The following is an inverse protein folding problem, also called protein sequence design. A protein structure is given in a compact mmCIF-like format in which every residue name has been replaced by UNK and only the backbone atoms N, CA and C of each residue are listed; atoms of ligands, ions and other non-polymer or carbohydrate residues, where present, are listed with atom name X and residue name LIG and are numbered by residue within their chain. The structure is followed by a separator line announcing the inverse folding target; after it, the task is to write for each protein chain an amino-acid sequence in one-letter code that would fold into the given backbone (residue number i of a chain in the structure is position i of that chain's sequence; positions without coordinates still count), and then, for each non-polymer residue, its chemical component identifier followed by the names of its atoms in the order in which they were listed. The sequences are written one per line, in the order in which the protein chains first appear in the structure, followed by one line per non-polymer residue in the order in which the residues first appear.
data_IF_573809348563
#
_entry.id   IF_573809348563
#
_cell.length_a   1.000
_cell.length_b   1.000
_cell.length_c   1.000
_cell.angle_alpha   90.00
_cell.angle_beta   90.00
_cell.angle_gamma   90.00
#
_symmetry.space_group_name_H-M   'P 1'
#
loop_
_entity.id
_entity.type
_entity.pdbx_description
1 polymer ?
#
# COMPACT_ATOMS: atom_id res chain seq x y z
N UNK A 1 22.13 27.48 56.69
CA UNK A 1 20.86 26.88 55.91
C UNK A 1 20.77 26.99 54.91
N UNK A 2 20.86 28.18 54.62
CA UNK A 2 20.19 29.15 53.24
C UNK A 2 20.81 29.00 51.97
N UNK A 3 22.06 28.48 51.43
CA UNK A 3 22.76 27.65 49.89
C UNK A 3 22.11 26.49 50.07
N UNK A 4 21.81 25.58 50.68
CA UNK A 4 21.38 24.51 50.09
C UNK A 4 19.99 24.51 49.99
N UNK A 5 19.29 24.93 50.46
CA UNK A 5 17.61 25.57 49.97
C UNK A 5 17.39 26.09 49.09
N UNK A 6 18.28 27.33 48.63
CA UNK A 6 18.04 28.36 47.47
C UNK A 6 18.86 26.91 46.31
N UNK A 7 19.44 26.15 46.37
CA UNK A 7 20.19 25.18 45.42
C UNK A 7 19.24 23.91 44.76
N UNK A 8 18.49 24.14 45.77
CA UNK A 8 16.93 22.89 45.68
C UNK A 8 15.95 23.90 45.36
N UNK A 9 15.47 24.93 45.28
CA UNK A 9 14.89 25.76 44.63
C UNK A 9 15.19 26.37 43.28
N UNK A 10 16.41 26.44 43.27
CA UNK A 10 16.89 26.73 41.64
C UNK A 10 16.98 25.37 40.75
N UNK A 11 16.74 23.86 41.40
CA UNK A 11 17.10 23.30 40.71
C UNK A 11 15.73 22.60 40.03
N UNK A 12 14.21 23.16 41.26
CA UNK A 12 13.01 22.77 41.00
C UNK A 12 12.93 23.63 39.91
N UNK A 13 12.98 25.02 39.85
CA UNK A 13 12.03 25.78 38.84
C UNK A 13 13.43 25.37 37.60
N UNK A 14 14.84 24.81 37.21
CA UNK A 14 14.75 23.82 36.43
C UNK A 14 13.83 23.05 35.12
N UNK A 15 13.62 22.38 36.32
CA UNK A 15 12.82 20.73 35.86
C UNK A 15 11.39 21.13 35.95
N UNK A 16 10.77 22.62 35.76
CA UNK A 16 9.43 23.35 35.35
C UNK A 16 9.51 23.73 33.88
N UNK A 17 10.62 23.78 33.27
CA UNK A 17 11.02 24.45 31.62
C UNK A 17 10.90 23.56 30.85
N UNK A 18 10.78 22.08 30.87
CA UNK A 18 11.29 21.42 30.10
C UNK A 18 9.64 20.75 29.25
N UNK A 19 8.98 21.29 29.37
CA UNK A 19 7.24 20.91 29.54
C UNK A 19 6.67 21.02 28.53
N UNK A 20 7.74 22.23 27.45
CA UNK A 20 6.69 23.24 26.49
C UNK A 20 6.93 22.72 24.36
N UNK A 21 7.44 21.70 24.68
CA UNK A 21 7.86 20.92 23.49
C UNK A 21 7.01 19.95 23.28
N UNK A 22 5.31 20.15 23.28
CA UNK A 22 4.42 19.88 22.89
C UNK A 22 3.06 20.33 22.58
N UNK A 23 3.31 21.04 21.35
CA UNK A 23 2.02 20.83 20.34
C UNK A 23 2.83 21.90 18.66
N UNK A 24 2.88 21.25 17.97
CA UNK A 24 3.39 21.31 16.92
C UNK A 24 3.07 20.39 15.88
N UNK A 25 2.72 19.51 15.78
CA UNK A 25 2.86 18.18 15.08
C UNK A 25 1.63 18.82 13.73
N UNK A 26 2.19 19.64 12.80
CA UNK A 26 2.17 20.37 11.18
C UNK A 26 1.69 18.68 10.48
N UNK A 27 0.27 18.59 10.67
CA UNK A 27 -0.13 18.01 9.68
C UNK A 27 0.24 17.91 8.23
N UNK A 28 1.22 17.38 7.44
CA UNK A 28 0.96 17.30 6.57
C UNK A 28 0.02 17.85 5.21
N UNK A 29 -0.47 18.48 4.96
CA UNK A 29 -1.40 19.53 4.29
C UNK A 29 -1.17 18.80 2.52
N UNK A 30 -1.63 17.70 2.30
CA UNK A 30 -1.75 17.02 1.41
C UNK A 30 -1.56 18.01 0.18
N UNK A 31 -1.10 18.95 -0.53
CA UNK A 31 -1.30 19.37 -1.83
C UNK A 31 -1.60 18.67 -2.98
N UNK A 32 -3.18 18.65 -3.34
CA UNK A 32 -3.49 17.83 -4.21
C UNK A 32 -3.09 18.18 -5.74
N UNK A 33 -2.37 19.12 -5.70
CA UNK A 33 -2.36 19.47 -7.13
C UNK A 33 -0.90 19.26 -7.77
N UNK A 34 -0.62 17.91 -7.75
CA UNK A 34 0.30 17.52 -8.36
C UNK A 34 0.44 15.73 -8.27
N UNK A 35 -0.64 14.87 -7.64
CA UNK A 35 -0.70 13.76 -7.92
C UNK A 35 -1.11 13.16 -9.34
N UNK A 36 0.46 13.66 -10.04
CA UNK A 36 0.36 12.50 -11.27
C UNK A 36 -0.01 10.76 -11.06
N UNK A 37 -1.56 10.98 -11.44
CA UNK A 37 -1.98 9.27 -10.97
C UNK A 37 -1.11 8.49 -12.11
N UNK A 38 -0.05 8.13 -11.57
CA UNK A 38 0.79 7.29 -12.44
C UNK A 38 0.62 5.19 -12.16
N UNK A 39 0.06 4.49 -13.25
CA UNK A 39 0.28 3.07 -12.93
C UNK A 39 -1.23 3.04 -11.74
N UNK A 40 -2.69 3.43 -12.44
CA UNK A 40 -3.82 3.18 -12.10
C UNK A 40 -3.62 1.68 -12.88
N UNK A 41 -3.84 0.81 -11.56
CA UNK A 41 -4.47 -0.31 -11.69
C UNK A 41 -6.21 -0.44 -11.10
N UNK A 42 -6.88 -1.17 -12.22
CA UNK A 42 -8.51 -1.54 -11.87
C UNK A 42 -7.69 -3.14 -12.05
N UNK A 43 -9.07 -3.81 -11.27
CA UNK A 43 -9.46 -5.08 -11.00
C UNK A 43 -10.75 -5.02 -11.50
N UNK A 44 -11.43 -6.04 -12.44
CA UNK A 44 -13.07 -6.52 -12.55
C UNK A 44 -13.17 -7.84 -13.13
N UNK A 45 -14.08 -9.11 -12.85
CA UNK A 45 -15.41 -8.12 -12.11
C UNK A 45 -14.32 -8.55 -10.61
N UNK A 46 -14.91 -8.44 -9.58
CA UNK A 46 -15.43 -8.54 -8.40
C UNK A 46 -16.44 -8.49 -7.51
N UNK A 47 -17.13 -9.92 -7.07
CA UNK A 47 -16.76 -11.07 -7.50
C UNK A 47 -16.20 -11.51 -8.64
N UNK A 48 -15.26 -12.57 -8.64
CA UNK A 48 -15.38 -13.26 -10.13
C UNK A 48 -15.43 -14.17 -10.05
N UNK A 49 -15.81 -15.54 -11.48
CA UNK A 49 -16.52 -16.36 -11.45
C UNK A 49 -15.18 -17.11 -12.59
N UNK A 50 -14.87 -17.02 -13.70
CA UNK A 50 -13.89 -17.36 -14.26
C UNK A 50 -12.60 -17.00 -15.10
N UNK A 51 -12.63 -15.87 -14.61
CA UNK A 51 -11.27 -14.43 -14.88
C UNK A 51 -11.44 -13.67 -13.78
N UNK A 52 -10.55 -12.76 -13.82
CA UNK A 52 -10.00 -11.67 -13.39
C UNK A 52 -9.07 -10.71 -14.65
N UNK A 53 -9.87 -9.39 -14.68
CA UNK A 53 -9.46 -8.82 -15.64
C UNK A 53 -8.35 -7.72 -14.97
N UNK A 54 -6.79 -7.05 -15.55
CA UNK A 54 -6.78 -6.11 -14.70
C UNK A 54 -6.22 -5.33 -15.68
N UNK A 55 -6.71 -4.02 -15.31
CA UNK A 55 -6.10 -3.38 -16.55
C UNK A 55 -5.04 -1.93 -15.65
N UNK A 56 -4.16 -1.14 -16.42
CA UNK A 56 -3.36 -0.44 -15.82
C UNK A 56 -2.88 0.58 -16.70
N UNK A 57 -3.36 1.93 -16.39
CA UNK A 57 -3.80 3.29 -16.75
C UNK A 57 -2.73 4.06 -16.33
N UNK A 58 -1.99 4.89 -17.30
CA UNK A 58 -1.13 5.65 -17.32
C UNK A 58 0.52 4.96 -16.76
N UNK A 59 0.68 4.56 -17.36
CA UNK A 59 1.72 3.40 -16.98
C UNK A 59 2.76 3.67 -17.46
N UNK A 60 3.91 3.70 -16.79
CA UNK A 60 5.73 3.54 -16.78
C UNK A 60 6.34 1.92 -16.50
N UNK A 61 5.44 0.98 -16.47
CA UNK A 61 6.01 0.09 -15.74
C UNK A 61 6.24 -0.67 -17.25
N UNK A 62 7.53 -1.14 -17.30
CA UNK A 62 8.65 -1.53 -18.36
C UNK A 62 8.16 -3.27 -18.58
N UNK A 63 8.00 -4.32 -17.33
CA UNK A 63 7.40 -5.64 -17.46
C UNK A 63 6.50 -5.98 -16.40
N UNK A 64 5.38 -5.38 -15.91
CA UNK A 64 3.96 -6.07 -15.31
C UNK A 64 4.18 -7.07 -14.99
N UNK A 65 4.12 -7.85 -14.32
CA UNK A 65 3.40 -9.58 -14.19
C UNK A 65 2.41 -9.02 -12.87
N UNK A 66 1.78 -10.27 -13.52
CA UNK A 66 0.40 -10.48 -12.35
C UNK A 66 0.94 -11.51 -11.52
N UNK A 67 0.53 -11.60 -10.35
CA UNK A 67 0.47 -13.07 -9.25
C UNK A 67 -0.18 -12.75 -8.83
N UNK A 68 -1.42 -14.08 -8.64
CA UNK A 68 -1.69 -14.19 -7.47
C UNK A 68 -1.55 -15.86 -6.33
N UNK A 69 -1.74 -15.00 -5.14
CA UNK A 69 -1.68 -15.64 -3.80
C UNK A 69 -3.22 -16.37 -2.94
N UNK A 70 -3.36 -16.95 -2.35
CA UNK A 70 -4.21 -17.51 -1.09
C UNK A 70 -3.97 -15.73 -0.41
N UNK A 71 -5.25 -16.15 0.41
CA UNK A 71 -5.45 -15.05 1.52
C UNK A 71 -4.25 -15.12 2.59
N UNK A 72 -3.83 -16.15 2.59
CA UNK A 72 -2.25 -16.39 3.59
C UNK A 72 -1.14 -16.18 3.05
N UNK A 73 -1.09 -15.62 1.60
CA UNK A 73 0.17 -15.51 1.29
C UNK A 73 0.81 -16.56 0.40
N UNK A 74 0.22 -17.30 0.63
CA UNK A 74 1.35 -18.50 -0.35
C UNK A 74 0.81 -18.40 -1.67
N UNK A 75 1.67 -18.59 -2.41
CA UNK A 75 1.34 -18.45 -3.95
C UNK A 75 0.46 -19.42 -5.06
N UNK A 76 -0.18 -18.85 -5.73
CA UNK A 76 -1.14 -19.62 -6.98
C UNK A 76 -0.77 -19.46 -8.45
N UNK A 77 -0.57 -20.83 -8.55
CA UNK A 77 -0.61 -20.90 -9.91
C UNK A 77 -2.00 -20.79 -11.03
N UNK A 78 -1.70 -19.86 -11.86
CA UNK A 78 -3.14 -19.27 -12.84
C UNK A 78 -2.05 -18.90 -13.93
N UNK A 79 -2.97 -19.15 -15.19
CA UNK A 79 -3.28 -18.83 -16.27
C UNK A 79 -2.92 -17.31 -16.71
N UNK A 80 -1.83 -16.59 -17.06
CA UNK A 80 -2.37 -15.05 -16.74
C UNK A 80 -1.90 -14.63 -18.32
N UNK A 81 -3.06 -14.26 -19.20
CA UNK A 81 -2.80 -13.89 -20.90
C UNK A 81 -2.64 -12.33 -20.83
N UNK A 82 -1.88 -11.97 -21.54
CA UNK A 82 -1.82 -10.67 -21.61
C UNK A 82 -2.47 -10.08 -22.98
N UNK A 83 -3.59 -9.46 -22.70
CA UNK A 83 -4.70 -9.78 -23.99
C UNK A 83 -4.35 -8.39 -24.81
N UNK A 84 -3.56 -7.10 -23.92
CA UNK A 84 -3.21 -6.29 -24.85
C UNK A 84 -1.63 -5.03 -23.75
N UNK A 85 -1.18 -3.94 -24.32
CA UNK A 85 0.08 -3.57 -23.55
C UNK A 85 -0.39 -3.51 -21.76
N UNK A 86 -1.36 -2.67 -22.18
CA UNK A 86 -1.85 -2.72 -20.23
C UNK A 86 -3.35 -3.54 -19.61
N UNK A 87 -3.38 -4.19 -20.32
CA UNK A 87 -4.71 -5.60 -19.90
C UNK A 87 -4.12 -7.03 -19.73
N UNK A 88 -4.46 -7.36 -18.64
CA UNK A 88 -4.20 -9.02 -18.56
C UNK A 88 -5.75 -9.37 -18.13
N UNK A 89 -5.87 -10.89 -18.20
CA UNK A 89 -6.50 -11.98 -18.31
C UNK A 89 -6.14 -12.86 -17.33
N UNK A 90 -6.17 -13.06 -16.05
CA UNK A 90 -5.99 -13.77 -15.07
C UNK A 90 -7.52 -14.86 -14.70
N UNK A 91 -6.80 -16.34 -15.59
CA UNK A 91 -7.74 -17.57 -15.54
C UNK A 91 -8.20 -17.83 -14.04
N UNK A 92 -9.00 -17.82 -13.49
CA UNK A 92 -9.19 -18.12 -11.66
C UNK A 92 -10.27 -19.34 -11.71
N UNK A 93 -11.06 -19.69 -13.19
CA UNK A 93 -12.30 -20.83 -13.09
C UNK A 93 -11.76 -21.69 -11.88
N UNK A 94 -11.03 -22.49 -11.84
CA UNK A 94 -10.20 -23.72 -11.21
C UNK A 94 -9.64 -23.42 -9.96
N UNK A 95 -10.00 -21.96 -9.35
CA UNK A 95 -9.88 -21.87 -7.93
C UNK A 95 -10.63 -22.09 -6.91
N UNK A 96 -10.75 -22.47 -5.87
CA UNK A 96 -11.88 -23.17 -4.99
C UNK A 96 -12.37 -21.40 -4.54
N UNK A 97 -13.37 -21.53 -4.11
CA UNK A 97 -14.38 -20.21 -3.82
C UNK A 97 -13.41 -20.04 -2.65
N UNK A 98 -13.50 -17.95 -2.43
CA UNK A 98 -12.54 -17.76 -1.56
C UNK A 98 -11.88 -16.51 -1.77
N UNK A 99 -11.58 -16.12 -1.19
CA UNK A 99 -11.01 -14.91 -1.03
C UNK A 99 -9.24 -14.51 -1.36
N UNK A 100 -8.46 -13.52 -2.41
CA UNK A 100 -7.02 -14.12 -3.17
C UNK A 100 -6.59 -12.54 -3.04
N UNK A 101 -5.44 -12.61 -3.24
CA UNK A 101 -4.77 -11.69 -3.46
C UNK A 101 -3.86 -11.60 -4.94
N UNK A 102 -4.05 -11.03 -5.84
CA UNK A 102 -3.47 -10.19 -6.76
C UNK A 102 -2.36 -8.94 -6.78
N UNK A 103 -1.75 -9.23 -7.19
CA UNK A 103 -0.04 -8.57 -7.10
C UNK A 103 0.12 -8.23 -8.84
N UNK A 104 0.43 -7.18 -8.23
CA UNK A 104 0.80 -6.37 -9.98
C UNK A 104 2.14 -6.02 -9.46
N UNK A 105 3.22 -7.00 -10.22
CA UNK A 105 4.84 -6.42 -10.15
C UNK A 105 5.41 -5.63 -11.10
N UNK A 106 6.55 -5.33 -11.02
CA UNK A 106 7.49 -4.89 -12.08
C UNK A 106 8.83 -4.66 -11.13
N UNK A 107 9.46 -5.54 -11.86
CA UNK A 107 10.81 -5.48 -11.14
C UNK A 107 11.52 -4.42 -11.60
N UNK A 108 11.73 -4.15 -12.68
CA UNK A 108 12.61 -3.07 -13.37
C UNK A 108 12.03 -1.63 -12.61
N UNK A 109 11.15 -1.15 -12.08
CA UNK A 109 10.21 0.17 -11.97
C UNK A 109 10.41 -0.38 -10.28
N UNK A 110 10.51 -1.60 -9.71
CA UNK A 110 10.25 -2.15 -7.90
C UNK A 110 9.15 -1.62 -7.95
N UNK A 111 7.99 -1.29 -8.85
CA UNK A 111 6.63 -1.10 -8.41
C UNK A 111 6.07 -2.45 -8.00
N UNK A 112 5.25 -2.82 -6.78
CA UNK A 112 4.38 -3.35 -5.87
C UNK A 112 3.40 -3.28 -5.92
N UNK A 113 1.81 -3.38 -6.28
CA UNK A 113 0.40 -3.36 -5.71
C UNK A 113 -0.12 -4.55 -5.53
N UNK A 114 -0.84 -4.49 -4.52
CA UNK A 114 -1.93 -5.54 -4.38
C UNK A 114 -3.11 -5.52 -4.12
N UNK A 115 -4.38 -6.07 -4.46
CA UNK A 115 -5.68 -6.45 -4.49
C UNK A 115 -6.45 -7.70 -4.31
N UNK A 116 -7.21 -7.06 -3.56
CA UNK A 116 -7.91 -8.53 -2.76
C UNK A 116 -9.02 -8.51 -3.66
N UNK A 117 -9.62 -9.86 -4.10
CA UNK A 117 -10.93 -10.13 -4.74
C UNK A 117 -11.58 -11.38 -3.77
N UNK A 118 -12.40 -11.55 -4.26
CA UNK A 118 -13.91 -12.58 -4.10
C UNK A 118 -13.68 -13.45 -5.40
N UNK A 119 -13.38 -14.63 -5.24
CA UNK A 119 -13.59 -16.06 -6.50
C UNK A 119 -15.27 -16.82 -5.46
N UNK A 120 -15.93 -16.63 -6.03
CA UNK A 120 -16.94 -17.57 -6.31
C UNK A 120 -16.94 -18.90 -6.89
#
# INVERSE_FOLDING_TARGET
MGKMKFLLVLIGVLLLGISSYGQGAEYPSYNSRDLQLKNQIQIYPNPSVDFVKVTIEESNLVDPRIVVHSIIGSRVEVATEKTDSDNFTVNVKDLPAGYYLLAVKDESTGFSKTYKFLKR
#
